data_IF_230986672329
#
_entry.id   IF_230986672329
#
_cell.length_a   1.000
_cell.length_b   1.000
_cell.length_c   1.000
_cell.angle_alpha   90.00
_cell.angle_beta   90.00
_cell.angle_gamma   90.00
#
_symmetry.space_group_name_H-M   'P 1'
#
loop_
_entity.id
_entity.type
_entity.pdbx_description
1 polymer ?
#
# COMPACT_ATOMS: atom_id res chain seq x y z
N UNK A 1 15.37 -25.75 5.94
CA UNK A 1 14.45 -24.79 4.60
C UNK A 1 13.69 -23.78 4.97
N UNK A 2 14.00 -23.22 4.58
CA UNK A 2 13.12 -21.60 5.23
C UNK A 2 12.02 -21.64 4.13
N UNK A 3 10.79 -21.43 4.51
CA UNK A 3 9.13 -21.67 4.29
C UNK A 3 9.22 -20.42 3.15
N UNK A 4 9.43 -20.22 1.68
CA UNK A 4 9.57 -19.35 1.04
C UNK A 4 7.59 -18.69 1.01
N UNK A 5 7.56 -17.34 1.37
CA UNK A 5 6.33 -16.91 1.49
C UNK A 5 6.36 -16.20 -0.29
N UNK A 6 4.87 -15.80 -0.56
CA UNK A 6 4.67 -15.06 -1.66
C UNK A 6 5.54 -13.81 -2.46
N UNK A 7 5.95 -13.23 -1.62
CA UNK A 7 6.87 -12.06 -1.82
C UNK A 7 8.32 -12.63 -1.92
N UNK A 8 8.88 -13.58 -1.37
CA UNK A 8 10.26 -13.75 -1.78
C UNK A 8 10.26 -14.96 -2.94
N UNK A 9 8.67 -15.63 -3.18
CA UNK A 9 9.05 -16.50 -4.31
C UNK A 9 8.84 -15.54 -5.85
N UNK A 10 7.94 -14.67 -5.77
CA UNK A 10 7.65 -13.90 -6.36
C UNK A 10 9.16 -12.77 -7.00
N UNK A 11 9.41 -11.95 -5.88
CA UNK A 11 10.43 -10.79 -6.20
C UNK A 11 11.41 -11.45 -5.85
N UNK A 12 11.97 -12.78 -4.98
CA UNK A 12 13.15 -13.21 -4.82
C UNK A 12 13.48 -12.36 -3.81
N UNK A 13 14.52 -12.78 -3.32
CA UNK A 13 15.58 -12.38 -2.11
C UNK A 13 17.02 -12.45 -1.69
N UNK A 14 17.66 -12.03 -1.47
CA UNK A 14 19.35 -12.16 -0.85
C UNK A 14 18.94 -11.87 0.81
N UNK A 15 19.57 -13.25 0.83
CA UNK A 15 19.87 -13.41 2.74
C UNK A 15 21.18 -13.49 3.06
N UNK A 16 21.62 -12.85 4.13
CA UNK A 16 23.04 -13.16 4.93
C UNK A 16 23.11 -13.68 5.99
N UNK A 17 23.32 -15.18 6.26
CA UNK A 17 23.43 -15.90 7.39
C UNK A 17 24.66 -15.73 7.25
N UNK A 18 24.68 -14.90 9.11
CA UNK A 18 26.39 -15.22 9.66
C UNK A 18 25.88 -16.62 11.09
N UNK A 19 26.32 -17.38 10.91
CA UNK A 19 26.94 -19.04 11.65
C UNK A 19 27.35 -18.00 12.94
N UNK A 20 27.26 -18.46 14.04
CA UNK A 20 27.86 -18.74 15.11
C UNK A 20 29.62 -18.63 14.94
N UNK A 21 29.95 -19.71 14.01
CA UNK A 21 31.33 -20.16 13.60
C UNK A 21 31.90 -18.68 12.62
N UNK A 22 31.20 -17.80 12.33
CA UNK A 22 31.40 -16.60 11.63
C UNK A 22 31.67 -17.02 10.14
N UNK A 23 31.60 -17.82 9.91
CA UNK A 23 30.85 -18.56 8.29
C UNK A 23 30.12 -18.07 7.85
N UNK A 24 30.13 -16.98 7.03
CA UNK A 24 28.64 -16.43 6.16
C UNK A 24 28.17 -16.73 4.87
N UNK A 25 27.18 -17.58 4.64
CA UNK A 25 26.33 -18.38 3.57
C UNK A 25 25.51 -16.96 2.79
N UNK A 26 25.42 -16.69 1.71
CA UNK A 26 24.83 -16.13 1.34
C UNK A 26 23.75 -16.90 0.59
N UNK A 27 22.44 -16.97 0.75
CA UNK A 27 21.67 -18.00 0.02
C UNK A 27 20.52 -16.06 -1.10
N UNK A 28 20.44 -16.62 -2.06
CA UNK A 28 19.61 -15.65 -3.01
C UNK A 28 19.05 -16.93 -3.77
N UNK A 29 17.75 -15.64 -4.23
CA UNK A 29 16.58 -16.49 -5.03
C UNK A 29 16.47 -15.22 -6.01
N UNK A 30 16.52 -15.38 -7.57
CA UNK A 30 16.05 -14.31 -8.11
C UNK A 30 14.94 -13.76 -8.31
N UNK A 31 14.46 -12.87 -8.83
CA UNK A 31 12.91 -12.03 -8.80
C UNK A 31 12.32 -12.77 -10.38
N UNK A 32 12.04 -13.34 -10.18
CA UNK A 32 10.26 -13.64 -11.50
C UNK A 32 9.61 -12.44 -11.97
N UNK A 33 10.20 -11.32 -11.48
CA UNK A 33 9.34 -10.55 -12.11
C UNK A 33 10.43 -9.09 -12.37
N UNK A 34 10.19 -8.10 -13.46
CA UNK A 34 10.78 -7.15 -13.68
C UNK A 34 10.58 -5.97 -13.90
N UNK A 35 9.92 -5.33 -13.42
CA UNK A 35 9.58 -3.67 -13.64
C UNK A 35 10.58 -3.18 -14.89
N UNK A 36 10.22 -2.61 -16.17
CA UNK A 36 10.87 -1.91 -16.85
C UNK A 36 10.49 -0.30 -16.54
N UNK A 37 11.45 0.60 -17.26
CA UNK A 37 11.11 1.89 -16.76
C UNK A 37 10.00 2.38 -17.82
N UNK A 38 9.22 3.30 -16.50
CA UNK A 38 7.73 4.02 -17.23
C UNK A 38 7.96 5.04 -18.13
N UNK A 39 7.71 5.06 -19.07
CA UNK A 39 7.60 6.54 -19.49
C UNK A 39 6.54 7.24 -19.88
N UNK A 40 6.62 8.63 -19.61
CA UNK A 40 5.55 9.32 -19.96
C UNK A 40 5.06 9.53 -21.30
N UNK A 41 3.68 9.39 -21.57
CA UNK A 41 3.19 9.28 -22.38
C UNK A 41 2.11 10.12 -22.88
N UNK A 42 2.14 11.56 -22.08
CA UNK A 42 1.22 13.17 -22.30
C UNK A 42 2.02 13.79 -21.58
N UNK A 43 1.73 15.10 -22.13
CA UNK A 43 2.28 16.26 -21.78
C UNK A 43 2.88 16.58 -20.22
N UNK A 44 3.66 15.36 -19.62
CA UNK A 44 3.99 15.47 -18.37
C UNK A 44 5.07 16.56 -18.09
N UNK A 45 4.78 17.42 -17.23
CA UNK A 45 5.63 18.38 -16.61
C UNK A 45 5.99 18.60 -15.11
N UNK A 46 6.59 18.67 -15.08
CA UNK A 46 7.01 19.16 -13.24
C UNK A 46 6.09 20.16 -12.98
N UNK A 47 5.40 20.48 -11.86
CA UNK A 47 5.11 21.40 -11.39
C UNK A 47 6.15 22.03 -10.91
N UNK A 48 5.43 23.27 -9.83
CA UNK A 48 6.27 24.06 -9.46
C UNK A 48 7.01 23.20 -7.79
N UNK A 49 8.09 23.82 -7.86
CA UNK A 49 9.34 23.24 -6.36
C UNK A 49 8.42 24.01 -5.50
N UNK A 50 8.08 22.54 -4.22
CA UNK A 50 7.66 22.88 -2.82
C UNK A 50 8.87 22.47 -2.03
N UNK A 51 9.40 23.94 -1.17
CA UNK A 51 10.41 23.42 -0.12
C UNK A 51 9.28 22.53 1.44
N UNK A 52 9.67 21.44 2.19
CA UNK A 52 9.08 20.75 3.18
C UNK A 52 9.85 20.30 3.87
N UNK A 53 9.20 20.11 5.20
CA UNK A 53 10.23 19.25 5.69
C UNK A 53 9.62 17.81 5.60
N UNK A 54 10.18 16.70 5.87
CA UNK A 54 9.95 15.58 5.28
C UNK A 54 10.27 14.56 6.71
N UNK A 55 9.36 14.27 7.47
CA UNK A 55 10.40 13.40 8.65
C UNK A 55 10.77 12.34 8.77
N UNK A 56 12.41 11.79 9.26
CA UNK A 56 12.92 10.67 8.95
C UNK A 56 11.86 9.41 10.07
N UNK A 57 11.94 8.48 9.65
CA UNK A 57 11.08 7.35 10.07
C UNK A 57 11.69 7.21 11.90
N UNK A 58 11.06 7.15 12.89
CA UNK A 58 11.86 7.03 14.53
C UNK A 58 11.28 5.87 14.89
N UNK A 59 12.03 4.95 14.59
CA UNK A 59 11.77 3.46 15.41
C UNK A 59 11.87 3.45 16.77
N UNK A 60 12.68 4.28 17.39
CA UNK A 60 12.90 4.62 18.82
C UNK A 60 12.11 5.39 19.32
N UNK A 61 10.62 6.36 18.76
CA UNK A 61 9.55 5.74 19.11
C UNK A 61 8.64 5.01 18.97
N UNK A 62 8.84 3.76 19.96
CA UNK A 62 7.93 2.59 19.50
C UNK A 62 6.70 2.70 20.30
N UNK A 63 5.76 3.56 20.80
CA UNK A 63 4.43 3.57 20.84
C UNK A 63 4.00 4.03 19.30
N UNK A 64 4.16 4.90 18.34
CA UNK A 64 3.64 4.67 17.60
C UNK A 64 3.62 2.98 16.54
N UNK A 65 4.22 1.97 17.26
CA UNK A 65 4.58 0.89 16.56
C UNK A 65 4.13 -0.52 17.32
N UNK A 66 3.93 -0.28 18.78
CA UNK A 66 3.63 -1.35 19.39
C UNK A 66 2.36 -1.19 20.25
N UNK A 67 2.09 -2.52 19.97
CA UNK A 67 0.39 -2.05 21.07
C UNK A 67 0.46 -1.61 22.20
N UNK A 68 -0.78 -1.06 22.62
CA UNK A 68 -0.74 -0.49 23.74
C UNK A 68 -0.43 -1.63 24.98
N UNK A 69 0.01 -1.53 25.85
CA UNK A 69 0.03 -2.24 26.99
C UNK A 69 0.97 -3.36 26.82
N UNK A 70 1.37 -3.70 25.01
CA UNK A 70 1.87 -4.56 25.35
C UNK A 70 3.76 -4.05 24.79
N UNK A 71 4.48 -3.67 25.78
CA UNK A 71 5.84 -3.22 25.22
C UNK A 71 6.89 -4.32 25.40
N UNK A 72 7.83 -3.89 24.51
CA UNK A 72 9.32 -4.24 24.28
C UNK A 72 10.14 -4.01 25.61
N UNK A 73 10.41 -5.17 26.65
CA UNK A 73 11.34 -4.91 27.64
C UNK A 73 12.45 -5.53 27.21
N UNK A 74 14.15 -4.95 27.85
CA UNK A 74 15.07 -5.94 27.79
C UNK A 74 14.96 -6.48 28.62
N UNK A 75 14.65 -6.37 29.65
CA UNK A 75 14.41 -6.96 31.25
C UNK A 75 14.53 -8.88 30.39
N UNK A 76 15.78 -9.49 31.02
CA UNK A 76 15.48 -10.62 30.31
C UNK A 76 14.34 -12.05 31.53
N UNK A 77 13.66 -11.65 31.93
CA UNK A 77 12.18 -12.41 32.96
C UNK A 77 11.08 -12.10 32.26
N UNK A 78 11.23 -10.99 30.97
CA UNK A 78 9.74 -10.51 30.86
C UNK A 78 9.06 -11.67 29.74
N UNK A 79 7.76 -12.01 29.82
CA UNK A 79 7.42 -13.11 28.70
C UNK A 79 7.66 -12.29 27.34
N UNK A 80 8.35 -13.16 26.46
CA UNK A 80 8.73 -12.80 24.92
C UNK A 80 7.44 -12.65 24.15
N UNK A 81 5.98 -13.11 25.16
CA UNK A 81 4.60 -12.64 24.29
C UNK A 81 3.93 -11.62 24.50
N UNK A 82 4.62 -10.96 25.69
CA UNK A 82 4.18 -9.85 25.91
C UNK A 82 4.07 -8.26 24.78
N UNK A 83 5.09 -8.56 23.82
CA UNK A 83 5.38 -7.92 22.49
C UNK A 83 4.70 -7.95 21.31
N UNK A 84 3.95 -7.31 21.22
CA UNK A 84 3.00 -7.13 19.80
C UNK A 84 2.78 -5.63 18.74
N UNK A 85 3.28 -6.16 17.35
CA UNK A 85 2.88 -5.06 16.75
C UNK A 85 1.57 -4.28 16.07
N UNK A 86 1.71 -2.92 15.86
CA UNK A 86 0.44 -2.41 15.43
C UNK A 86 -0.25 -3.32 14.02
N UNK A 87 0.95 -3.71 13.23
CA UNK A 87 1.14 -4.04 11.85
C UNK A 87 1.65 -2.98 10.77
N UNK A 88 1.26 -2.88 9.50
CA UNK A 88 2.20 -1.94 8.70
C UNK A 88 1.71 -0.44 8.39
N UNK A 89 2.57 0.41 8.79
CA UNK A 89 2.16 1.87 8.73
C UNK A 89 2.00 1.59 6.98
N UNK A 90 1.28 2.66 7.05
CA UNK A 90 0.51 2.96 5.22
C UNK A 90 -0.31 4.77 5.80
N UNK A 91 0.11 5.56 4.51
CA UNK A 91 -0.08 6.68 4.10
C UNK A 91 -1.74 6.64 3.94
N UNK A 92 -2.35 7.49 4.44
CA UNK A 92 -3.94 8.02 4.28
C UNK A 92 -3.89 8.77 2.99
N UNK A 93 -4.94 8.42 1.66
CA UNK A 93 -5.06 9.02 0.60
C UNK A 93 -5.84 10.52 1.19
N UNK A 94 -5.31 11.76 0.68
CA UNK A 94 -5.56 12.79 0.94
C UNK A 94 -5.55 13.85 -0.44
N UNK A 95 -5.49 15.10 -0.40
CA UNK A 95 -5.34 15.92 -1.22
C UNK A 95 -4.75 16.77 -0.54
N UNK A 96 -3.50 17.47 -1.21
CA UNK A 96 -2.77 18.39 -1.24
C UNK A 96 -2.54 19.08 -0.46
N UNK A 97 -3.11 20.16 1.07
CA UNK A 97 -3.03 21.27 1.42
C UNK A 97 -1.78 21.79 0.92
N UNK A 98 -1.85 23.36 1.20
CA UNK A 98 -1.28 24.44 0.96
C UNK A 98 -1.79 25.54 1.79
N UNK A 99 0.18 26.05 2.60
CA UNK A 99 0.93 25.64 2.81
C UNK A 99 2.05 25.03 2.90
N UNK A 100 2.65 24.23 2.00
CA UNK A 100 3.33 22.85 3.06
C UNK A 100 4.04 23.18 4.07
N UNK A 101 4.29 22.60 5.34
CA UNK A 101 4.78 22.77 6.51
C UNK A 101 6.34 23.11 6.37
N UNK A 102 6.79 24.23 6.75
CA UNK A 102 8.13 24.78 6.99
C UNK A 102 8.52 24.39 8.30
N UNK A 103 10.45 24.91 7.87
CA UNK A 103 11.35 25.22 9.36
C UNK A 103 11.80 25.67 8.84
N UNK A 104 12.52 26.90 9.89
CA UNK A 104 13.39 27.74 9.90
C UNK A 104 14.98 27.17 9.98
N UNK A 105 15.06 25.76 9.83
CA UNK A 105 16.41 24.99 9.75
C UNK A 105 16.76 24.90 8.29
N UNK A 106 17.08 25.12 7.44
CA UNK A 106 17.59 24.69 6.19
C UNK A 106 17.71 23.15 5.81
N UNK A 107 18.59 22.65 6.71
CA UNK A 107 18.94 21.49 6.57
C UNK A 107 18.07 20.11 6.61
N UNK A 108 16.75 20.43 7.34
CA UNK A 108 15.35 19.40 7.57
C UNK A 108 14.73 19.90 5.86
N UNK A 109 15.22 20.85 5.28
CA UNK A 109 13.96 21.33 3.98
C UNK A 109 14.15 20.52 3.17
N UNK A 110 13.26 19.90 2.55
CA UNK A 110 13.66 19.04 1.41
C UNK A 110 12.79 19.65 0.25
N UNK A 111 13.37 19.49 -0.96
CA UNK A 111 12.74 19.87 -2.53
C UNK A 111 11.64 19.12 -3.56
N UNK A 112 10.44 18.99 -3.17
CA UNK A 112 9.75 18.28 -3.94
C UNK A 112 9.36 19.01 -5.46
N UNK A 113 9.53 18.02 -6.50
CA UNK A 113 9.18 18.79 -7.36
C UNK A 113 8.14 17.48 -8.31
N UNK A 114 6.55 17.59 -7.83
CA UNK A 114 6.40 16.39 -8.34
C UNK A 114 5.42 16.88 -9.60
N UNK A 115 5.15 16.01 -10.21
CA UNK A 115 4.65 15.84 -11.40
C UNK A 115 2.95 16.81 -11.39
N UNK A 116 2.29 16.71 -12.47
CA UNK A 116 1.04 17.94 -12.60
C UNK A 116 0.51 16.75 -12.75
N UNK A 117 -0.84 16.87 -11.77
CA UNK A 117 -1.81 15.72 -12.15
C UNK A 117 -2.04 15.39 -13.31
N UNK A 118 -2.77 14.49 -13.70
CA UNK A 118 -2.97 14.16 -15.06
C UNK A 118 -1.85 13.62 -15.82
N UNK A 119 -0.80 13.55 -15.03
CA UNK A 119 0.24 13.47 -15.48
C UNK A 119 0.36 11.14 -15.97
N UNK A 120 0.55 10.79 -16.83
CA UNK A 120 0.08 9.48 -17.53
C UNK A 120 1.58 8.96 -17.82
N UNK A 121 1.85 7.62 -17.31
CA UNK A 121 3.21 6.94 -17.55
C UNK A 121 2.39 5.25 -18.15
N UNK A 122 3.33 5.12 -18.90
CA UNK A 122 3.15 3.82 -19.88
C UNK A 122 4.46 2.86 -19.63
N UNK A 123 4.48 1.77 -19.24
CA UNK A 123 5.82 0.75 -18.98
C UNK A 123 5.01 -0.39 -19.04
N UNK A 124 6.06 -1.79 -18.65
CA UNK A 124 5.78 -2.75 -19.13
C UNK A 124 6.53 -3.34 -17.84
N UNK A 125 5.48 -4.85 -17.07
CA UNK A 125 6.27 -5.88 -15.81
C UNK A 125 6.41 -6.74 -17.31
N UNK A 126 7.73 -6.78 -16.49
CA UNK A 126 7.96 -9.15 -17.18
C UNK A 126 8.00 -9.60 -16.38
N UNK A 127 7.00 -10.76 -16.39
CA UNK A 127 7.79 -12.12 -15.34
C UNK A 127 7.32 -13.35 -16.35
N UNK A 128 8.05 -14.20 -15.16
CA UNK A 128 9.06 -15.52 -15.83
C UNK A 128 8.23 -16.66 -14.83
N UNK A 129 7.65 -17.89 -15.27
CA UNK A 129 7.62 -18.84 -14.57
C UNK A 129 6.26 -18.56 -13.50
N UNK A 130 5.64 -17.86 -13.35
CA UNK A 130 4.70 -17.77 -12.67
C UNK A 130 3.76 -18.79 -12.59
N UNK A 131 2.90 -19.16 -11.38
CA UNK A 131 1.96 -20.12 -10.92
C UNK A 131 0.34 -19.02 -11.24
N UNK A 132 -0.60 -19.43 -11.83
CA UNK A 132 -1.88 -18.90 -11.90
C UNK A 132 -1.97 -17.53 -10.72
N UNK A 133 -1.79 -18.64 -9.61
CA UNK A 133 -2.38 -17.99 -8.38
C UNK A 133 -1.05 -16.53 -7.74
N UNK A 134 -0.05 -17.06 -8.38
CA UNK A 134 0.92 -15.82 -7.94
C UNK A 134 1.09 -14.88 -9.12
N UNK A 135 0.94 -15.25 -10.77
CA UNK A 135 0.07 -14.26 -11.45
C UNK A 135 -0.71 -13.38 -11.30
N UNK A 136 -1.93 -13.85 -10.19
CA UNK A 136 -3.19 -13.38 -9.54
C UNK A 136 -2.85 -12.17 -9.00
N UNK A 137 -2.33 -12.99 -7.55
CA UNK A 137 -1.01 -11.60 -6.48
C UNK A 137 -0.59 -10.79 -7.03
N UNK A 138 0.26 -10.75 -8.04
CA UNK A 138 0.73 -9.55 -8.98
C UNK A 138 -0.17 -8.58 -9.71
N UNK A 139 -1.43 -9.30 -10.13
CA UNK A 139 -2.56 -8.18 -10.70
C UNK A 139 -3.28 -8.16 -10.03
N UNK A 140 -3.37 -8.34 -8.73
CA UNK A 140 -4.66 -7.90 -8.06
C UNK A 140 -3.49 -6.71 -6.72
N UNK A 141 -2.71 -6.91 -6.77
CA UNK A 141 -1.93 -5.95 -5.80
C UNK A 141 -1.99 -5.30 -6.88
N UNK A 142 -1.24 -4.85 -8.07
CA UNK A 142 -1.27 -3.90 -8.85
C UNK A 142 -2.22 -2.51 -9.24
N UNK A 143 -3.39 -3.47 -10.10
CA UNK A 143 -4.35 -3.05 -10.66
C UNK A 143 -5.58 -2.42 -9.34
N UNK A 144 -5.81 -3.09 -7.91
CA UNK A 144 -6.34 -2.84 -7.07
C UNK A 144 -8.07 -3.00 -7.41
N UNK A 145 -8.74 -2.73 -6.66
CA UNK A 145 -10.34 -2.69 -7.00
C UNK A 145 -10.72 -1.39 -7.46
N UNK A 146 -11.90 -1.35 -7.91
CA UNK A 146 -12.24 0.13 -8.80
C UNK A 146 -12.44 1.38 -7.88
N UNK A 147 -11.69 2.28 -8.13
CA UNK A 147 -11.72 3.57 -7.12
C UNK A 147 -10.61 3.71 -6.01
N UNK A 148 -9.68 2.62 -6.56
CA UNK A 148 -8.50 2.55 -5.31
C UNK A 148 -7.77 2.91 -5.80
N UNK A 149 -6.43 3.76 -5.14
CA UNK A 149 -5.09 4.38 -5.58
C UNK A 149 -4.10 3.73 -5.03
N UNK A 150 -3.39 4.01 -6.07
CA UNK A 150 -1.64 3.20 -5.31
C UNK A 150 -1.17 4.31 -5.00
N UNK A 151 -0.25 4.83 -4.13
CA UNK A 151 0.85 5.43 -3.50
C UNK A 151 1.99 5.95 -3.97
N UNK A 152 2.66 6.31 -4.66
CA UNK A 152 4.21 6.29 -5.14
C UNK A 152 5.25 7.87 -4.98
N UNK A 153 6.50 7.69 -4.94
CA UNK A 153 7.33 9.02 -4.51
C UNK A 153 7.37 9.25 -3.33
N UNK A 154 7.80 10.62 -2.74
CA UNK A 154 7.90 11.06 -2.47
C UNK A 154 7.05 12.16 -1.53
N UNK A 155 6.49 12.52 -0.42
CA UNK A 155 5.56 13.42 0.17
C UNK A 155 4.32 12.58 0.03
N UNK A 156 4.04 11.53 0.19
CA UNK A 156 3.10 10.85 0.61
C UNK A 156 2.19 11.17 1.61
N UNK A 157 2.83 11.44 3.13
CA UNK A 157 1.98 11.94 4.14
C UNK A 157 1.58 13.24 3.99
N UNK A 158 1.94 14.50 2.71
CA UNK A 158 1.00 15.33 2.36
C UNK A 158 0.15 15.27 1.28
N UNK A 159 -0.19 14.22 0.88
CA UNK A 159 -1.50 13.59 -0.06
C UNK A 159 -0.40 13.74 -1.32
N UNK A 160 0.89 13.73 -1.59
CA UNK A 160 1.55 13.30 -2.83
C UNK A 160 1.67 12.30 -3.65
N UNK A 161 1.78 11.93 -4.82
CA UNK A 161 2.14 10.56 -5.28
C UNK A 161 0.53 9.61 -5.35
N UNK A 162 -0.33 10.18 -5.28
CA UNK A 162 -1.92 9.48 -5.52
C UNK A 162 -1.53 8.83 -7.47
N UNK A 163 -1.60 7.74 -7.10
CA UNK A 163 -1.79 7.14 -9.05
C UNK A 163 -2.75 5.73 -8.86
N UNK A 164 -4.00 6.03 -10.08
CA UNK A 164 -4.35 4.90 -10.51
C UNK A 164 -3.40 4.26 -11.69
N UNK A 165 -3.90 2.82 -11.25
CA UNK A 165 -2.78 1.69 -12.12
C UNK A 165 -4.33 1.11 -13.01
N UNK A 166 -3.82 1.10 -14.24
CA UNK A 166 -4.60 0.44 -15.66
C UNK A 166 -3.66 -0.95 -16.37
N UNK A 167 -4.18 -1.39 -16.77
CA UNK A 167 -3.63 -2.97 -17.34
C UNK A 167 -4.03 -2.62 -18.29
N UNK A 168 -3.55 -2.25 -19.36
CA UNK A 168 -3.74 -2.24 -21.07
C UNK A 168 -4.09 -3.64 -21.61
N UNK A 169 -2.92 -4.44 -21.70
CA UNK A 169 -2.46 -5.70 -22.18
C UNK A 169 -1.79 -6.42 -21.16
N UNK A 170 -2.64 -7.67 -20.90
CA UNK A 170 -1.80 -9.33 -20.62
C UNK A 170 -1.37 -9.96 -21.60
N UNK A 171 -0.15 -9.64 -21.64
CA UNK A 171 0.53 -11.26 -22.94
C UNK A 171 1.15 -12.37 -22.31
N UNK A 172 0.85 -13.51 -22.54
CA UNK A 172 1.29 -14.95 -21.99
C UNK A 172 1.71 -15.79 -23.53
N UNK A 173 2.57 -15.92 -23.13
CA UNK A 173 3.57 -16.90 -23.66
C UNK A 173 3.55 -18.49 -23.68
N UNK A 174 3.51 -19.19 -24.58
CA UNK A 174 3.63 -20.88 -24.78
C UNK A 174 5.06 -20.49 -24.93
N UNK A 175 6.61 -21.07 -24.34
CA UNK A 175 7.51 -21.61 -24.88
C UNK A 175 7.71 -22.48 -25.97
N UNK A 176 6.67 -23.43 -25.57
CA UNK A 176 6.89 -25.00 -26.09
C UNK A 176 6.22 -24.62 -27.43
N UNK A 177 5.05 -23.79 -27.35
CA UNK A 177 4.36 -23.46 -28.77
C UNK A 177 5.50 -22.11 -30.06
N UNK A 178 6.22 -21.65 -29.17
CA UNK A 178 7.17 -20.69 -29.50
C UNK A 178 8.55 -21.80 -30.46
N UNK A 179 8.89 -22.63 -29.90
CA UNK A 179 10.38 -23.34 -30.27
C UNK A 179 9.79 -24.76 -31.26
N UNK A 180 8.51 -24.57 -31.20
CA UNK A 180 7.74 -25.79 -32.08
C UNK A 180 7.78 -24.92 -33.91
N UNK A 181 7.75 -25.85 -34.75
CA UNK A 181 8.36 -25.46 -36.38
C UNK A 181 6.96 -24.94 -37.04
N UNK A 182 6.41 -24.31 -36.50
CA UNK A 182 5.24 -23.04 -37.14
C UNK A 182 5.12 -21.79 -36.08
N UNK A 183 5.79 -21.88 -35.18
CA UNK A 183 5.37 -21.36 -33.51
C UNK A 183 5.57 -19.96 -33.70
N UNK A 184 6.78 -18.98 -34.27
CA UNK A 184 6.74 -18.18 -33.89
C UNK A 184 6.41 -16.77 -33.93
N UNK A 185 4.86 -17.13 -34.85
CA UNK A 185 4.28 -16.18 -35.05
C UNK A 185 2.63 -15.86 -33.85
N UNK A 186 2.71 -17.34 -33.80
CA UNK A 186 1.62 -18.17 -32.56
C UNK A 186 1.65 -18.10 -31.41
N UNK A 187 2.77 -17.71 -31.09
CA UNK A 187 3.07 -18.17 -28.93
C UNK A 187 2.55 -16.81 -28.15
N UNK A 188 2.22 -16.20 -28.61
CA UNK A 188 1.95 -14.92 -27.62
C UNK A 188 -0.16 -14.91 -27.21
N UNK A 189 -0.27 -15.05 -26.80
CA UNK A 189 -1.74 -14.87 -26.64
C UNK A 189 -2.23 -13.80 -25.51
N UNK A 190 -3.54 -13.12 -25.92
CA UNK A 190 -3.64 -11.86 -25.19
C UNK A 190 -4.75 -12.71 -23.91
N UNK A 191 -4.45 -12.36 -22.38
CA UNK A 191 -5.19 -12.96 -21.39
C UNK A 191 -5.80 -11.78 -20.79
N UNK A 192 -6.85 -12.18 -20.27
CA UNK A 192 -7.92 -11.54 -19.24
C UNK A 192 -7.12 -11.63 -17.96
N UNK A 193 -7.09 -10.59 -16.62
CA UNK A 193 -6.69 -10.20 -15.50
C UNK A 193 -7.53 -11.05 -14.37
N UNK A 194 -8.85 -11.33 -14.79
CA UNK A 194 -9.50 -11.72 -14.07
C UNK A 194 -9.90 -13.13 -13.60
N UNK A 195 -9.73 -14.03 -14.21
CA UNK A 195 -9.00 -15.68 -14.23
C UNK A 195 -8.32 -16.02 -13.25
N UNK A 196 -7.25 -14.98 -13.57
CA UNK A 196 -5.79 -15.52 -12.25
C UNK A 196 -5.97 -14.78 -11.20
N UNK A 197 -6.48 -13.46 -11.01
CA UNK A 197 -7.11 -12.97 -9.83
C UNK A 197 -7.94 -13.55 -8.87
N UNK A 198 -9.00 -14.69 -9.09
CA UNK A 198 -9.70 -15.68 -9.05
C UNK A 198 -8.92 -16.73 -8.62
N UNK A 199 -7.76 -17.22 -9.16
CA UNK A 199 -7.00 -18.35 -9.11
C UNK A 199 -6.39 -18.12 -7.73
N UNK A 200 -5.74 -16.97 -7.41
CA UNK A 200 -5.18 -16.17 -6.36
C UNK A 200 -6.16 -16.35 -5.11
N UNK A 201 -7.13 -15.26 -5.19
CA UNK A 201 -8.50 -15.34 -4.08
C UNK A 201 -9.06 -16.74 -3.53
N UNK A 202 -8.75 -17.76 -4.63
CA UNK A 202 -9.47 -19.37 -4.33
C UNK A 202 -8.17 -19.98 -3.50
N UNK A 203 -6.31 -19.60 -4.22
CA UNK A 203 -5.80 -20.62 -3.07
C UNK A 203 -5.34 -20.00 -1.89
N UNK A 204 -5.88 -18.64 -1.52
CA UNK A 204 -5.58 -18.09 -0.48
C UNK A 204 -7.11 -18.34 0.87
N UNK A 205 -8.24 -19.09 0.03
CA UNK A 205 -9.02 -19.31 0.65
C UNK A 205 -9.38 -20.81 0.94
N UNK A 206 -8.70 -21.64 -0.11
CA UNK A 206 -8.57 -23.63 0.05
C UNK A 206 -7.46 -23.62 1.29
N UNK A 207 -6.16 -22.45 1.18
CA UNK A 207 -5.05 -22.93 2.64
C UNK A 207 -5.25 -21.76 3.97
N UNK A 208 -7.04 -21.52 3.85
CA UNK A 208 -7.11 -20.82 4.62
C UNK A 208 -7.30 -21.82 6.35
N UNK A 209 -7.09 -21.02 7.24
CA UNK A 209 -7.57 -21.93 8.77
C UNK A 209 -8.77 -22.39 8.56
N UNK A 210 -9.53 -23.39 9.28
CA UNK A 210 -10.85 -23.09 9.22
C UNK A 210 -12.20 -22.69 9.48
N UNK A 211 -11.36 -21.94 10.46
CA UNK A 211 -12.19 -20.57 11.05
C UNK A 211 -11.64 -19.27 10.50
N UNK A 212 -11.08 -19.18 10.10
CA UNK A 212 -10.46 -17.78 9.31
C UNK A 212 -11.95 -17.47 8.46
N UNK A 213 -11.69 -16.29 8.02
CA UNK A 213 -13.25 -15.79 6.88
C UNK A 213 -12.00 -15.73 5.76
N UNK A 214 -13.30 -15.73 4.72
CA UNK A 214 -12.86 -15.69 3.37
C UNK A 214 -11.86 -14.45 2.95
N UNK A 215 -10.71 -14.57 1.75
CA UNK A 215 -9.75 -13.40 1.71
C UNK A 215 -10.59 -12.22 1.46
N UNK A 216 -11.46 -12.14 0.82
CA UNK A 216 -11.74 -10.30 0.92
C UNK A 216 -13.02 -10.03 2.04
N UNK A 217 -13.42 -11.04 3.01
CA UNK A 217 -13.82 -10.76 4.63
C UNK A 217 -13.07 -10.25 5.09
N UNK A 218 -11.94 -10.93 5.67
CA UNK A 218 -10.67 -10.76 6.05
C UNK A 218 -10.22 -9.10 6.66
N UNK A 219 -10.24 -8.50 8.21
CA UNK A 219 -10.74 -7.50 8.41
C UNK A 219 -9.04 -6.73 7.66
N UNK A 220 -8.30 -6.88 7.69
CA UNK A 220 -6.63 -6.73 7.47
C UNK A 220 -6.87 -6.23 5.96
N UNK A 221 -7.97 -6.92 4.69
CA UNK A 221 -8.11 -6.76 3.52
C UNK A 221 -9.19 -5.56 3.67
N UNK A 222 -9.97 -5.51 4.44
CA UNK A 222 -10.71 -4.94 4.26
C UNK A 222 -10.35 -3.13 4.60
N UNK A 223 -9.62 -3.03 5.94
CA UNK A 223 -8.82 -2.21 5.85
C UNK A 223 -7.72 -1.58 5.06
N UNK A 224 -7.28 -2.64 4.75
CA UNK A 224 -6.49 -2.28 3.19
C UNK A 224 -7.39 -1.47 1.82
N UNK A 225 -8.66 -1.98 1.98
CA UNK A 225 -9.17 -1.41 0.57
C UNK A 225 -10.08 0.12 1.10
N UNK A 226 -10.23 0.36 2.09
CA UNK A 226 -10.94 1.32 2.57
C UNK A 226 -10.01 2.63 2.80
N UNK A 227 -8.52 1.77 3.30
CA UNK A 227 -7.34 3.29 3.29
C UNK A 227 -6.98 3.19 1.85
N UNK A 228 -6.85 2.23 0.89
CA UNK A 228 -6.99 2.77 -0.35
C UNK A 228 -7.64 3.28 -1.23
N UNK A 229 -9.38 3.68 -1.08
CA UNK A 229 -10.15 4.12 -1.54
C UNK A 229 -10.63 5.56 -0.98
N UNK A 230 -10.48 5.54 0.05
CA UNK A 230 -11.23 6.92 0.68
C UNK A 230 -10.29 7.64 0.92
N UNK A 231 -10.49 8.92 0.61
CA UNK A 231 -9.94 9.94 0.49
C UNK A 231 -9.85 11.07 1.07
N UNK A 232 -9.14 11.35 2.59
CA UNK A 232 -9.07 12.03 3.85
C UNK A 232 -9.74 13.45 3.55
N UNK A 233 -10.70 14.13 4.50
CA UNK A 233 -10.69 15.70 4.36
C UNK A 233 -10.31 16.07 5.61
N UNK A 234 -11.00 15.24 6.44
CA UNK A 234 -10.27 15.42 8.10
C UNK A 234 -9.08 14.77 8.12
N UNK A 235 -7.89 15.98 7.46
CA UNK A 235 -6.24 16.16 7.65
C UNK A 235 -5.87 16.37 9.17
N UNK A 236 -6.60 16.50 10.24
CA UNK A 236 -6.12 16.42 11.73
C UNK A 236 -5.43 15.38 12.41
N UNK A 237 -6.24 14.45 11.78
CA UNK A 237 -6.38 13.23 11.99
C UNK A 237 -4.96 11.99 12.03
N UNK A 238 -4.93 12.34 10.21
CA UNK A 238 -3.96 11.67 9.65
C UNK A 238 -2.56 12.51 9.40
N UNK A 239 -2.19 13.61 10.02
CA UNK A 239 -1.35 14.50 9.53
C UNK A 239 -0.60 14.09 9.77
N UNK A 240 1.03 14.36 10.44
CA UNK A 240 2.19 14.71 11.17
C UNK A 240 2.09 15.10 12.32
N UNK A 241 2.77 14.19 13.69
CA UNK A 241 2.72 14.30 14.95
C UNK A 241 3.51 15.74 15.32
N UNK A 242 3.29 17.05 15.69
CA UNK A 242 3.47 18.10 16.18
C UNK A 242 4.61 18.15 17.20
N UNK A 243 5.93 18.90 17.49
CA UNK A 243 6.72 18.78 18.02
C UNK A 243 6.18 19.61 19.09
N UNK A 244 5.18 20.80 18.23
CA UNK A 244 5.20 22.49 18.92
C UNK A 244 3.61 22.44 20.00
N UNK A 245 3.80 22.68 21.12
CA UNK A 245 2.74 22.72 22.20
C UNK A 245 1.94 24.06 21.84
N UNK A 246 2.49 25.27 21.19
CA UNK A 246 2.08 26.41 20.83
C UNK A 246 1.00 26.34 19.71
N UNK A 247 1.08 25.85 19.12
CA UNK A 247 0.04 25.39 17.68
C UNK A 247 -1.45 24.49 17.79
N UNK A 248 -1.83 25.01 18.22
CA UNK A 248 -3.67 24.11 18.70
C UNK A 248 -3.88 22.86 19.40
N UNK A 249 -4.97 22.72 19.91
CA UNK A 249 -5.18 21.75 20.95
C UNK A 249 -5.26 20.05 20.44
N UNK A 250 -5.84 20.53 19.10
CA UNK A 250 -6.14 19.14 18.06
C UNK A 250 -5.27 18.74 17.26
N UNK A 251 -3.73 18.82 16.94
CA UNK A 251 -2.90 18.34 16.93
C UNK A 251 -2.26 17.32 18.03
N UNK A 252 -1.92 16.15 17.59
CA UNK A 252 -1.11 15.13 17.88
C UNK A 252 0.48 15.29 18.24
N UNK A 253 0.59 15.63 19.90
CA UNK A 253 1.97 15.92 19.53
C UNK A 253 2.90 15.20 20.36
N UNK A 254 3.84 14.79 19.23
CA UNK A 254 4.90 13.68 19.83
C UNK A 254 5.23 13.30 21.16
N UNK A 255 5.61 14.45 22.08
CA UNK A 255 6.19 14.43 23.32
C UNK A 255 4.68 13.78 24.25
N UNK A 256 3.79 14.33 24.00
CA UNK A 256 2.88 13.76 25.10
C UNK A 256 1.61 12.60 24.95
N UNK A 257 2.01 12.21 24.01
CA UNK A 257 1.33 11.38 23.51
C UNK A 257 1.50 9.18 23.61
N UNK A 258 0.85 8.81 24.49
CA UNK A 258 1.42 7.60 24.41
C UNK A 258 0.33 6.92 23.39
N UNK A 259 -0.35 7.12 22.32
CA UNK A 259 -1.52 6.40 22.08
C UNK A 259 -0.39 6.01 20.16
N UNK A 260 -0.88 4.91 20.09
CA UNK A 260 -0.54 4.98 19.00
C UNK A 260 -1.28 5.55 18.36
N UNK A 261 -0.53 5.44 16.62
CA UNK A 261 -1.30 6.13 15.55
C UNK A 261 -3.02 4.96 15.20
N UNK A 262 -3.86 5.76 14.99
CA UNK A 262 -5.24 5.58 14.74
C UNK A 262 -4.98 4.59 13.71
N UNK A 263 -5.87 3.05 14.11
CA UNK A 263 -6.02 1.90 13.41
C UNK A 263 -7.02 2.42 12.17
N UNK A 264 -6.48 1.80 10.89
CA UNK A 264 -7.65 1.95 9.88
C UNK A 264 -8.99 1.00 9.93
N UNK A 265 -9.23 0.23 10.70
CA UNK A 265 -10.51 -0.73 11.89
C UNK A 265 -11.31 0.60 12.21
N UNK A 266 -10.49 1.16 13.55
CA UNK A 266 -11.31 2.03 14.30
C UNK A 266 -11.92 3.02 13.12
N UNK A 267 -11.25 3.76 12.30
CA UNK A 267 -11.39 4.67 11.60
C UNK A 267 -12.11 4.56 10.35
N UNK A 268 -12.20 3.13 10.00
CA UNK A 268 -13.44 2.63 9.43
C UNK A 268 -14.99 2.48 9.94
N UNK A 269 -14.85 1.70 11.49
CA UNK A 269 -15.93 1.68 12.11
C UNK A 269 -16.65 2.65 12.64
N UNK A 270 -16.07 3.68 12.72
CA UNK A 270 -16.48 4.96 13.21
C UNK A 270 -17.72 5.68 11.91
N UNK A 271 -16.69 5.24 10.30
CA UNK A 271 -17.59 6.25 9.51
C UNK A 271 -18.47 4.97 8.84
N UNK A 272 -18.59 3.83 9.32
CA UNK A 272 -19.88 2.79 9.22
C UNK A 272 -20.69 3.25 10.38
N UNK A 273 -20.89 3.56 11.49
CA UNK A 273 -21.39 3.97 12.18
C UNK A 273 -22.27 5.43 11.97
N UNK A 274 -21.76 6.33 11.29
CA UNK A 274 -21.87 7.68 11.26
C UNK A 274 -22.76 7.23 9.81
N UNK A 275 -22.76 6.19 8.84
CA UNK A 275 -22.96 6.45 7.78
C UNK A 275 -24.64 6.48 7.79
N UNK A 276 -25.11 7.28 6.62
CA UNK A 276 -26.52 7.15 6.97
C UNK A 276 -27.70 6.06 6.43
N UNK A 277 -28.27 5.22 7.36
CA UNK A 277 -28.76 4.11 6.89
C UNK A 277 -29.87 4.22 6.19
N UNK A 278 -29.96 3.45 5.31
CA UNK A 278 -30.70 3.56 3.99
C UNK A 278 -31.92 2.39 4.07
N UNK A 279 -33.41 2.27 4.19
CA UNK A 279 -34.03 0.97 4.24
C UNK A 279 -34.05 0.41 2.50
N UNK A 280 -33.54 0.98 1.71
CA UNK A 280 -33.62 0.89 0.00
C UNK A 280 -32.32 1.07 -0.31
N UNK A 281 -31.96 0.60 -1.28
CA UNK A 281 -30.76 0.89 -2.57
C UNK A 281 -31.97 2.32 -3.36
N UNK A 282 -32.95 2.52 -3.55
CA UNK A 282 -33.64 3.60 -3.95
C UNK A 282 -33.51 4.48 -3.10
N UNK A 283 -34.00 4.63 -1.51
CA UNK A 283 -33.68 5.52 -1.33
C UNK A 283 -31.96 6.37 -1.09
N UNK A 284 -31.21 5.28 -0.93
CA UNK A 284 -29.66 5.75 -0.83
C UNK A 284 -29.68 6.57 -2.24
N UNK A 285 -30.03 5.87 -3.35
CA UNK A 285 -29.62 6.71 -4.62
C UNK A 285 -30.96 8.22 -4.44
N UNK A 286 -31.75 8.14 -4.22
CA UNK A 286 -32.53 9.38 -4.04
C UNK A 286 -31.93 10.11 -3.03
N UNK A 287 -31.36 9.75 -1.97
CA UNK A 287 -30.86 10.51 -1.31
C UNK A 287 -29.23 11.27 -1.91
N UNK A 288 -28.05 10.68 -2.43
CA UNK A 288 -27.70 10.81 -3.29
C UNK A 288 -27.48 11.56 -4.50
N UNK A 289 -28.65 11.82 -4.91
CA UNK A 289 -29.33 12.55 -6.06
C UNK A 289 -29.39 14.16 -5.47
N UNK A 290 -30.15 13.84 -4.14
CA UNK A 290 -30.45 14.96 -3.62
C UNK A 290 -29.43 15.83 -2.81
N UNK A 291 -27.89 15.19 -2.78
CA UNK A 291 -26.97 15.81 -2.57
C UNK A 291 -26.01 16.06 -3.05
N UNK A 292 -25.93 15.78 -4.60
CA UNK A 292 -25.01 15.90 -5.66
C UNK A 292 -25.88 16.26 -6.93
N UNK A 293 -27.35 16.51 -6.70
CA UNK A 293 -27.82 16.73 -8.42
C UNK A 293 -28.51 18.23 -8.30
N UNK A 294 -27.93 18.88 -7.05
CA UNK A 294 -28.88 20.53 -6.76
C UNK A 294 -27.15 21.49 -7.24
N UNK A 295 -26.93 21.21 -8.70
CA UNK A 295 -25.68 22.11 -9.13
C UNK A 295 -26.31 21.96 -10.46
#
# INVERSE_FOLDING_TARGET
ELPLDYPHAVLGFTHNFKDENKKSSNTSYRSRVSFGDFEAISNAAPADAYKTVLGEPKPSFFEGYVQEGKHYSYEPNEPKDAFQLNGFKQYWLKDVEFPLPQSGNEKVLTTLRPMKKGTAFSGTIRFKNLEEDELGLLLWSLVLNDGCYQSIGMGKPYGFGRMSVKLDKLRLFDFAALYSASGFESAGRTAECKPFIQAYKQFMNDNKSKTAPEMDDRPEIKDFFYLKKTIREDTEMVDYLTIDQKKEPKRLLFKEMYYPLPSVAELREEAEKDAPKYDSAEDATAALLLKFGAK
#
